data_IF_744625929603
#
_entry.id   IF_744625929603
#
_cell.length_a   1.000
_cell.length_b   1.000
_cell.length_c   1.000
_cell.angle_alpha   90.00
_cell.angle_beta   90.00
_cell.angle_gamma   90.00
#
_symmetry.space_group_name_H-M   'P 1'
#
loop_
_entity.id
_entity.type
_entity.pdbx_description
1 polymer ?
#
# COMPACT_ATOMS: atom_id res chain seq x y z
N UNK A 1 -5.29 5.32 -16.59
CA UNK A 1 -4.32 5.42 -17.08
C UNK A 1 -3.37 5.91 -16.54
N UNK A 2 -2.28 4.84 -15.97
CA UNK A 2 -1.07 5.13 -15.52
C UNK A 2 -0.02 5.84 -16.71
N UNK A 3 0.40 7.17 -16.12
CA UNK A 3 1.36 8.03 -17.19
C UNK A 3 2.48 6.94 -17.02
N UNK A 4 3.12 6.29 -18.04
CA UNK A 4 4.21 5.51 -17.75
C UNK A 4 5.44 6.60 -17.81
N UNK A 5 5.65 6.98 -16.56
CA UNK A 5 7.32 7.75 -16.03
C UNK A 5 7.70 7.11 -16.69
N UNK A 6 8.83 7.99 -17.66
CA UNK A 6 10.43 7.31 -17.92
C UNK A 6 11.10 8.64 -17.46
N UNK A 7 12.21 7.96 -16.86
CA UNK A 7 13.19 8.25 -16.24
C UNK A 7 14.69 8.86 -17.80
N UNK A 8 15.45 10.26 -17.83
CA UNK A 8 16.86 10.32 -18.60
C UNK A 8 17.95 10.21 -17.84
N UNK A 9 18.43 9.12 -18.18
CA UNK A 9 20.35 9.50 -17.77
C UNK A 9 20.43 10.35 -16.35
N UNK A 10 20.29 11.83 -16.83
CA UNK A 10 20.54 12.43 -15.84
C UNK A 10 19.38 12.80 -14.61
N UNK A 11 18.18 12.65 -14.18
CA UNK A 11 17.48 12.16 -13.54
C UNK A 11 17.67 11.18 -12.63
N UNK A 12 17.72 9.52 -13.08
CA UNK A 12 18.10 8.82 -12.85
C UNK A 12 19.72 9.01 -12.04
N UNK A 13 20.58 9.76 -12.34
CA UNK A 13 21.62 10.34 -11.78
C UNK A 13 21.64 10.67 -11.11
N UNK A 14 20.59 12.25 -10.92
CA UNK A 14 20.17 12.78 -9.60
C UNK A 14 19.68 12.32 -8.41
N UNK A 15 18.77 11.01 -8.80
CA UNK A 15 18.05 10.13 -7.58
C UNK A 15 19.56 9.21 -6.93
N UNK A 16 20.17 8.63 -7.41
CA UNK A 16 21.58 7.83 -7.40
C UNK A 16 22.74 8.82 -6.61
N UNK A 17 22.60 10.26 -6.82
CA UNK A 17 23.68 10.91 -6.06
C UNK A 17 24.89 10.29 -6.76
N UNK A 18 24.72 10.42 -8.28
CA UNK A 18 26.26 10.10 -9.42
C UNK A 18 26.34 10.85 -10.79
N UNK A 19 27.16 11.22 -11.08
CA UNK A 19 26.97 11.18 -12.22
C UNK A 19 26.40 10.43 -13.57
N UNK A 20 26.07 11.55 -14.62
CA UNK A 20 24.92 10.86 -15.28
C UNK A 20 25.90 9.62 -16.24
N UNK A 21 27.20 9.59 -16.12
CA UNK A 21 28.10 8.70 -17.23
C UNK A 21 28.05 7.57 -16.33
N UNK A 22 28.34 7.46 -14.96
CA UNK A 22 27.57 6.05 -14.64
C UNK A 22 26.66 5.29 -14.39
N UNK A 23 25.61 6.53 -14.72
CA UNK A 23 24.32 5.62 -14.96
C UNK A 23 24.27 4.78 -16.60
N UNK A 24 24.88 5.82 -17.43
CA UNK A 24 25.16 4.93 -19.39
C UNK A 24 26.01 3.74 -18.82
N UNK A 25 27.22 3.76 -17.86
CA UNK A 25 27.66 2.27 -17.87
C UNK A 25 27.01 1.58 -17.33
N UNK A 26 26.19 2.15 -16.22
CA UNK A 26 24.87 0.81 -15.78
C UNK A 26 24.19 -0.02 -16.96
N UNK A 27 23.67 1.00 -17.15
CA UNK A 27 22.75 0.52 -19.06
C UNK A 27 23.63 -0.41 -19.82
N UNK A 28 24.93 0.02 -20.15
CA UNK A 28 25.93 -0.47 -21.19
C UNK A 28 26.06 -2.42 -19.91
N UNK A 29 26.29 -2.19 -19.40
CA UNK A 29 26.66 -3.32 -18.13
C UNK A 29 25.21 -4.01 -17.99
N UNK A 30 24.56 -3.86 -18.42
CA UNK A 30 22.82 -5.11 -18.47
C UNK A 30 21.86 -4.29 -17.07
N UNK A 31 22.66 -3.55 -16.34
CA UNK A 31 22.19 -3.77 -14.75
C UNK A 31 20.91 -2.43 -14.83
N UNK A 32 20.36 -1.90 -15.73
CA UNK A 32 19.29 -1.01 -15.72
C UNK A 32 19.02 -1.24 -17.14
N UNK A 33 17.82 -1.93 -17.23
CA UNK A 33 17.03 -1.84 -18.23
C UNK A 33 16.78 -0.43 -18.85
N UNK A 34 16.97 -0.31 -20.03
CA UNK A 34 16.66 1.32 -20.53
C UNK A 34 16.48 0.64 -22.18
N UNK A 35 15.65 1.98 -22.85
CA UNK A 35 15.85 2.32 -24.81
C UNK A 35 16.61 3.46 -24.78
N UNK A 36 16.82 3.57 -26.10
CA UNK A 36 16.83 4.31 -26.73
C UNK A 36 16.29 5.02 -27.67
N UNK A 37 16.31 6.27 -27.55
CA UNK A 37 15.16 7.08 -28.76
C UNK A 37 15.92 7.15 -30.08
N UNK A 38 15.04 7.04 -31.01
CA UNK A 38 14.98 6.76 -32.58
C UNK A 38 15.93 8.38 -33.04
N UNK A 39 17.09 8.25 -33.59
CA UNK A 39 17.70 9.62 -34.03
C UNK A 39 18.87 10.34 -32.85
N UNK A 40 18.54 10.15 -32.01
CA UNK A 40 19.60 11.09 -30.97
C UNK A 40 20.05 10.41 -29.79
N UNK A 41 20.13 8.71 -29.96
CA UNK A 41 20.79 7.69 -29.24
C UNK A 41 20.41 7.96 -27.38
N UNK A 42 19.58 8.92 -26.91
CA UNK A 42 19.40 9.47 -25.72
C UNK A 42 18.67 7.81 -24.97
N UNK A 43 19.53 7.53 -23.62
CA UNK A 43 18.12 6.48 -23.10
C UNK A 43 17.53 7.33 -22.08
N UNK A 44 16.21 5.96 -22.73
CA UNK A 44 15.60 6.60 -20.96
C UNK A 44 14.98 4.88 -20.43
N UNK A 45 14.64 5.57 -19.21
CA UNK A 45 14.12 4.28 -18.15
C UNK A 45 13.03 4.65 -17.98
N UNK A 46 12.33 3.34 -17.89
CA UNK A 46 11.30 3.01 -17.39
C UNK A 46 11.51 3.20 -15.47
N UNK A 47 10.41 4.10 -14.87
CA UNK A 47 10.31 3.99 -13.74
C UNK A 47 10.37 2.78 -12.98
N UNK A 48 9.56 1.78 -13.32
CA UNK A 48 9.64 0.28 -13.04
C UNK A 48 11.12 -0.24 -12.73
N UNK A 49 11.82 -0.09 -13.90
CA UNK A 49 13.15 -1.19 -14.04
C UNK A 49 14.09 -0.39 -13.19
N UNK A 50 14.36 1.34 -13.13
CA UNK A 50 14.57 2.01 -12.39
C UNK A 50 14.51 1.56 -10.43
N UNK A 51 13.10 1.40 -10.36
CA UNK A 51 12.73 1.07 -8.94
C UNK A 51 13.42 -0.90 -8.59
N UNK A 52 13.70 -1.34 -9.68
CA UNK A 52 14.08 -2.69 -9.69
C UNK A 52 15.42 -2.62 -9.67
N UNK A 53 16.20 -1.87 -10.28
CA UNK A 53 17.61 -1.82 -10.01
C UNK A 53 17.95 -0.97 -8.41
N UNK A 54 17.09 0.32 -7.85
CA UNK A 54 17.67 0.40 -6.63
C UNK A 54 16.85 -0.59 -5.44
N UNK A 55 16.03 -1.71 -6.09
CA UNK A 55 15.64 -2.50 -4.53
C UNK A 55 17.01 -3.41 -5.18
N UNK A 56 17.88 -3.95 -6.14
CA UNK A 56 18.94 -5.20 -5.84
C UNK A 56 20.08 -4.88 -5.75
N UNK A 57 19.89 -3.67 -5.48
CA UNK A 57 21.76 -2.60 -4.74
C UNK A 57 21.31 -2.27 -3.76
N UNK A 58 20.23 -2.73 -3.06
CA UNK A 58 19.93 -1.89 -1.44
C UNK A 58 20.10 -0.76 -1.55
N UNK A 59 19.69 0.32 -2.53
CA UNK A 59 19.62 1.35 -2.29
C UNK A 59 18.32 1.98 -1.95
N UNK A 60 17.71 3.18 -1.46
CA UNK A 60 16.69 4.23 -1.11
C UNK A 60 15.95 4.03 -2.00
N UNK A 61 14.53 3.61 -2.33
CA UNK A 61 13.73 3.94 -3.17
C UNK A 61 12.99 5.39 -2.62
N UNK A 62 13.15 6.33 -4.22
CA UNK A 62 12.46 7.70 -3.90
C UNK A 62 10.48 7.40 -4.01
N UNK A 63 10.21 8.27 -2.58
CA UNK A 63 8.75 8.03 -2.22
C UNK A 63 7.67 8.07 -3.23
N UNK A 64 7.99 8.83 -4.47
CA UNK A 64 7.24 9.27 -5.62
C UNK A 64 7.50 8.12 -6.48
N UNK A 65 8.22 7.12 -6.62
CA UNK A 65 8.46 5.94 -7.46
C UNK A 65 8.17 4.72 -6.54
N UNK A 66 7.97 4.83 -5.13
CA UNK A 66 7.02 3.58 -4.49
C UNK A 66 5.82 3.53 -4.99
N UNK A 67 5.54 2.60 -5.74
CA UNK A 67 4.29 1.73 -6.27
C UNK A 67 3.66 1.47 -4.37
N UNK A 68 2.15 2.43 -4.45
CA UNK A 68 1.31 2.27 -3.40
C UNK A 68 1.05 0.21 -3.21
N UNK A 69 1.17 0.24 -1.57
CA UNK A 69 1.26 -1.10 -1.18
C UNK A 69 0.03 -1.49 -1.41
N UNK A 70 -0.53 -2.37 -2.76
CA UNK A 70 -1.87 -2.83 -3.26
C UNK A 70 -2.51 -4.30 -1.71
N UNK A 71 -1.52 -4.38 -0.50
CA UNK A 71 -2.03 -5.62 0.15
C UNK A 71 -2.80 -5.02 1.04
N UNK A 72 -3.87 -5.86 1.01
CA UNK A 72 -4.76 -5.20 2.37
C UNK A 72 -5.26 -6.89 3.20
N UNK A 73 -5.35 -6.06 4.22
CA UNK A 73 -5.41 -7.10 5.80
C UNK A 73 -6.65 -6.96 6.00
N UNK A 74 -7.68 -7.97 5.48
CA UNK A 74 -9.50 -7.58 6.14
C UNK A 74 -9.42 -8.22 7.71
N UNK A 75 -9.79 -7.54 8.48
CA UNK A 75 -10.21 -7.96 10.05
C UNK A 75 -11.66 -8.15 10.64
N UNK A 76 -12.36 -8.89 10.57
CA UNK A 76 -13.64 -9.02 10.28
C UNK A 76 -13.85 -10.64 11.22
N UNK A 77 -14.78 -10.66 11.84
CA UNK A 77 -15.12 -12.03 12.68
C UNK A 77 -16.56 -12.63 11.73
N UNK A 78 -16.78 -12.11 10.96
CA UNK A 78 -18.05 -12.18 9.99
C UNK A 78 -17.50 -12.96 8.71
N UNK A 79 -18.02 -14.02 8.53
CA UNK A 79 -17.28 -14.59 7.48
C UNK A 79 -17.85 -14.12 6.55
N UNK A 80 -19.00 -13.91 6.07
CA UNK A 80 -19.88 -13.75 5.31
C UNK A 80 -19.38 -12.07 4.84
N UNK A 81 -19.26 -11.23 5.59
CA UNK A 81 -18.75 -9.80 5.60
C UNK A 81 -17.66 -9.74 5.20
N UNK A 82 -16.39 -10.38 5.78
CA UNK A 82 -15.16 -10.39 5.46
C UNK A 82 -15.20 -11.03 3.61
N UNK A 83 -15.55 -11.86 3.77
CA UNK A 83 -15.94 -12.81 2.01
C UNK A 83 -16.31 -11.74 0.82
N UNK A 84 -17.57 -10.93 1.58
CA UNK A 84 -18.00 -9.28 0.85
C UNK A 84 -16.94 -8.65 0.28
N UNK A 85 -16.50 -8.09 1.60
CA UNK A 85 -15.31 -7.05 1.25
C UNK A 85 -14.15 -7.58 0.62
N UNK A 86 -13.18 -8.95 0.79
CA UNK A 86 -12.60 -9.41 -0.57
C UNK A 86 -12.48 -9.10 -1.78
N UNK A 87 -14.24 -10.06 -1.88
CA UNK A 87 -14.17 -10.14 -3.17
C UNK A 87 -14.66 -8.71 -3.91
N UNK A 88 -14.92 -8.01 -3.55
CA UNK A 88 -14.94 -6.29 -4.12
C UNK A 88 -13.44 -5.92 -4.12
N UNK A 89 -12.50 -5.94 -2.72
CA UNK A 89 -10.95 -5.54 -3.12
C UNK A 89 -10.48 -6.18 -4.00
N UNK A 90 -10.38 -7.63 -4.58
CA UNK A 90 -9.74 -8.31 -5.40
C UNK A 90 -10.25 -8.14 -6.72
N UNK A 91 -12.02 -7.55 -7.13
CA UNK A 91 -12.24 -6.82 -8.38
C UNK A 91 -11.13 -5.67 -8.69
N UNK A 92 -10.50 -5.32 -7.56
CA UNK A 92 -9.86 -4.14 -8.06
C UNK A 92 -8.44 -3.82 -8.58
N UNK A 93 -8.13 -5.15 -8.17
CA UNK A 93 -6.81 -5.34 -8.24
C UNK A 93 -5.94 -5.27 -6.78
N UNK A 94 -6.55 -5.24 -5.76
CA UNK A 94 -6.00 -6.06 -4.90
C UNK A 94 -5.46 -7.72 -3.95
N UNK A 95 -4.38 -7.08 -3.46
CA UNK A 95 -3.86 -8.69 -2.74
C UNK A 95 -4.44 -8.50 -1.71
N UNK A 96 -5.68 -9.41 -1.04
CA UNK A 96 -6.13 -9.76 0.04
C UNK A 96 -5.84 -11.21 0.96
N UNK A 97 -5.74 -10.79 1.97
CA UNK A 97 -5.66 -11.52 3.17
C UNK A 97 -7.34 -11.11 4.53
N UNK A 98 -7.11 -12.47 4.89
CA UNK A 98 -8.65 -12.08 5.74
C UNK A 98 -7.87 -12.83 7.16
N UNK A 99 -8.68 -12.24 8.53
CA UNK A 99 -8.04 -12.37 9.36
C UNK A 99 -9.47 -12.54 10.21
N UNK A 100 -9.77 -13.62 11.09
CA UNK A 100 -11.17 -13.56 11.62
C UNK A 100 -11.01 -13.50 13.27
N UNK A 101 -9.91 -13.26 13.73
CA UNK A 101 -8.96 -13.31 15.18
C UNK A 101 -8.10 -12.10 15.17
N UNK A 102 -8.02 -11.93 16.33
CA UNK A 102 -6.56 -11.40 16.79
C UNK A 102 -5.58 -12.02 16.94
N UNK A 103 -5.61 -12.93 16.62
CA UNK A 103 -4.04 -13.90 16.58
C UNK A 103 -3.87 -13.70 15.24
N UNK A 104 -4.92 -14.61 14.43
CA UNK A 104 -4.46 -14.37 12.86
C UNK A 104 -4.18 -13.05 12.24
N UNK A 105 -4.62 -11.90 12.83
CA UNK A 105 -4.17 -10.32 12.22
C UNK A 105 -2.94 -10.37 12.53
N UNK A 106 -2.67 -10.09 14.07
CA UNK A 106 -1.26 -9.98 14.56
C UNK A 106 -0.29 -11.16 13.15
N UNK A 107 -0.13 -12.02 13.19
CA UNK A 107 0.32 -12.88 12.51
C UNK A 107 0.50 -12.45 11.19
N UNK A 108 -0.64 -12.21 10.61
CA UNK A 108 -0.59 -11.78 8.99
C UNK A 108 0.15 -10.20 8.99
N UNK A 109 -0.52 -9.51 10.05
CA UNK A 109 0.08 -7.86 9.99
C UNK A 109 1.76 -7.96 9.83
N UNK A 110 2.32 -8.58 10.32
CA UNK A 110 3.81 -8.86 11.17
C UNK A 110 4.83 -9.70 9.50
N UNK A 111 3.79 -10.51 8.98
CA UNK A 111 4.32 -11.01 7.74
C UNK A 111 3.99 -10.59 6.80
N UNK A 112 2.82 -9.56 6.44
CA UNK A 112 2.32 -9.17 4.91
C UNK A 112 2.58 -7.73 5.30
N UNK A 113 3.22 -7.09 6.24
CA UNK A 113 2.81 -5.47 6.12
C UNK A 113 2.01 -4.84 5.38
N UNK A 114 1.11 -4.93 5.06
CA UNK A 114 0.35 -4.39 4.44
C UNK A 114 -0.06 -3.17 4.68
N UNK A 115 -0.39 -2.76 2.96
CA UNK A 115 -0.74 -1.06 2.45
C UNK A 115 -2.17 -0.93 3.21
N UNK A 116 -3.00 -1.33 3.31
CA UNK A 116 -4.40 -1.10 3.82
C UNK A 116 -4.77 -1.96 4.78
N UNK A 117 -5.22 -1.92 6.01
CA UNK A 117 -5.96 -2.97 7.23
C UNK A 117 -7.64 -2.64 6.97
N UNK A 118 -8.40 -3.07 7.00
CA UNK A 118 -10.05 -2.79 7.30
C UNK A 118 -10.43 -3.85 8.36
N UNK A 119 -11.11 -3.04 9.45
CA UNK A 119 -10.90 -3.42 10.96
C UNK A 119 -12.41 -3.09 11.21
N UNK A 120 -13.06 -4.00 12.01
CA UNK A 120 -14.04 -3.68 12.26
C UNK A 120 -13.77 -3.74 14.06
N UNK A 121 -14.53 -3.10 14.52
CA UNK A 121 -14.30 -2.80 16.26
C UNK A 121 -15.06 -3.65 16.85
N UNK A 122 -16.39 -4.23 16.28
CA UNK A 122 -17.31 -4.96 16.74
C UNK A 122 -16.64 -6.68 16.84
N UNK A 123 -16.03 -6.92 17.31
CA UNK A 123 -15.66 -8.64 17.06
C UNK A 123 -15.85 -9.05 18.56
N UNK A 124 -16.43 -10.37 19.09
CA UNK A 124 -16.97 -11.13 20.16
C UNK A 124 -14.95 -11.46 20.37
N UNK A 125 -14.72 -11.73 21.51
CA UNK A 125 -13.38 -11.95 22.53
C UNK A 125 -12.16 -10.87 21.71
N UNK A 126 -12.30 -9.80 20.94
CA UNK A 126 -11.37 -8.82 20.32
C UNK A 126 -11.85 -7.84 20.56
N UNK A 127 -10.92 -6.44 21.51
CA UNK A 127 -11.36 -4.98 21.10
C UNK A 127 -10.34 -4.94 19.79
N UNK A 128 -11.25 -4.01 18.88
CA UNK A 128 -10.83 -3.45 17.84
C UNK A 128 -10.23 -2.45 17.70
N UNK A 129 -10.28 -1.66 18.93
CA UNK A 129 -9.82 -0.31 19.28
C UNK A 129 -8.31 -1.03 19.88
N UNK A 130 -8.08 -2.02 20.43
CA UNK A 130 -7.04 -2.54 20.80
C UNK A 130 -6.10 -2.73 19.74
N UNK A 131 -6.48 -3.25 18.80
CA UNK A 131 -6.14 -3.88 17.58
C UNK A 131 -5.66 -2.45 16.79
N UNK A 132 -6.26 -1.43 16.96
CA UNK A 132 -5.78 0.02 16.48
C UNK A 132 -4.72 0.83 16.55
N UNK A 133 -4.81 0.91 18.25
CA UNK A 133 -3.84 1.05 18.99
C UNK A 133 -2.33 0.34 18.78
N UNK A 134 -2.28 -1.08 18.73
CA UNK A 134 -1.47 -1.84 18.51
C UNK A 134 -0.86 -1.62 16.94
N UNK A 135 -1.61 -1.51 16.14
CA UNK A 135 -0.70 -1.07 14.54
C UNK A 135 -0.42 0.09 14.70
N UNK A 136 -0.82 1.30 15.83
CA UNK A 136 -0.15 2.59 15.97
C UNK A 136 1.04 2.35 16.23
N UNK A 137 1.47 2.03 17.24
CA UNK A 137 2.41 1.99 18.05
C UNK A 137 3.13 1.04 17.59
N UNK A 138 3.35 0.30 16.78
CA UNK A 138 4.61 -0.66 15.77
C UNK A 138 4.85 0.62 14.97
N UNK A 139 5.97 0.82 14.73
CA UNK A 139 6.84 1.54 13.57
C UNK A 139 6.31 1.23 11.88
N UNK A 140 6.85 -0.63 11.84
CA UNK A 140 6.95 -1.14 10.79
C UNK A 140 5.35 -1.03 10.50
N UNK A 141 4.52 -0.29 10.98
CA UNK A 141 3.07 -0.37 10.30
C UNK A 141 2.98 1.11 10.56
N UNK A 142 3.74 1.98 10.75
CA UNK A 142 3.10 3.41 10.73
C UNK A 142 2.36 3.90 9.29
N UNK A 143 3.38 3.48 8.58
CA UNK A 143 2.44 4.03 6.62
C UNK A 143 1.39 2.77 6.51
N UNK A 144 0.99 2.01 7.21
CA UNK A 144 -0.39 1.27 6.92
C UNK A 144 -1.51 2.35 7.09
N UNK A 145 -2.41 2.28 5.88
CA UNK A 145 -3.59 2.74 6.12
C UNK A 145 -4.72 1.74 6.97
N UNK A 146 -5.41 2.34 7.86
CA UNK A 146 -6.45 1.65 8.36
C UNK A 146 -8.23 2.42 8.07
N UNK A 147 -8.74 1.42 7.60
CA UNK A 147 -10.18 1.81 7.14
C UNK A 147 -10.97 1.30 7.75
N UNK A 148 -11.80 1.82 9.28
CA UNK A 148 -12.37 0.93 10.39
C UNK A 148 -14.12 1.17 9.68
N UNK A 149 -14.01 -0.07 9.31
CA UNK A 149 -15.61 -0.39 9.18
C UNK A 149 -16.88 -1.23 10.11
N UNK A 150 -17.39 -0.81 10.56
CA UNK A 150 -18.02 -1.37 12.05
C UNK A 150 -19.36 -0.48 12.19
N UNK A 151 -20.41 -0.89 12.49
CA UNK A 151 -21.62 -1.14 13.35
C UNK A 151 -21.69 0.21 14.60
N UNK A 152 -20.38 1.17 15.26
CA UNK A 152 -20.21 1.42 15.61
C UNK A 152 -21.30 2.51 15.97
N UNK A 153 -21.56 3.07 16.90
CA UNK A 153 -22.13 4.43 17.23
C UNK A 153 -20.90 5.56 16.61
N UNK A 154 -21.83 6.98 16.31
CA UNK A 154 -21.02 8.01 15.72
C UNK A 154 -19.78 8.42 16.45
N UNK A 155 -20.15 8.09 17.84
CA UNK A 155 -18.82 8.78 18.64
C UNK A 155 -17.94 7.74 18.58
N UNK A 156 -17.79 6.34 18.86
CA UNK A 156 -17.38 5.02 18.59
C UNK A 156 -16.44 5.69 18.00
N UNK A 157 -16.83 5.71 16.09
CA UNK A 157 -16.10 5.67 15.38
C UNK A 157 -15.32 7.37 15.17
N UNK A 158 -15.82 8.16 15.78
CA UNK A 158 -15.18 9.66 15.87
C UNK A 158 -13.80 9.07 16.94
N UNK A 159 -13.93 8.10 18.52
CA UNK A 159 -12.97 7.43 18.67
C UNK A 159 -12.08 7.25 18.08
N UNK A 160 -12.57 6.07 17.09
CA UNK A 160 -11.53 5.68 16.34
C UNK A 160 -10.35 6.53 15.21
N UNK A 161 -11.06 7.33 14.78
CA UNK A 161 -9.86 8.86 13.86
C UNK A 161 -9.11 9.37 15.17
N UNK A 162 -9.43 9.31 16.16
CA UNK A 162 -8.54 10.01 17.08
C UNK A 162 -7.48 8.90 17.50
N UNK A 163 -7.92 7.72 17.79
CA UNK A 163 -6.72 6.27 18.08
C UNK A 163 -5.94 6.45 16.19
N UNK A 164 -6.48 7.18 15.57
CA UNK A 164 -5.12 6.91 14.38
C UNK A 164 -5.94 5.86 12.92
N UNK A 165 -7.22 6.11 13.35
CA UNK A 165 -7.78 5.49 11.82
C UNK A 165 -7.83 6.13 10.93
N UNK A 166 -7.59 5.55 9.27
CA UNK A 166 -7.08 6.58 8.32
C UNK A 166 -8.67 6.99 7.89
N UNK A 167 -9.44 6.06 8.18
CA UNK A 167 -11.03 6.69 7.47
C UNK A 167 -11.96 5.45 7.86
N UNK A 168 -13.13 6.33 8.44
CA UNK A 168 -14.07 4.91 8.70
C UNK A 168 -15.10 5.12 7.68
N UNK A 169 -15.92 3.99 7.98
CA UNK A 169 -17.09 3.33 6.59
C UNK A 169 -18.51 2.84 8.07
N UNK A 170 -18.98 3.50 8.32
CA UNK A 170 -19.98 2.90 8.91
C UNK A 170 -21.06 1.52 8.22
N UNK A 171 -21.60 0.90 8.94
CA UNK A 171 -22.08 -0.44 8.58
C UNK A 171 -23.78 0.26 8.58
N UNK A 172 -24.95 -0.05 7.89
CA UNK A 172 -24.43 -0.64 6.39
C UNK A 172 -23.78 0.38 5.50
N UNK A 173 -22.91 -0.26 4.27
CA UNK A 173 -22.32 0.25 3.30
C UNK A 173 -22.88 -0.68 2.08
N UNK A 174 -22.22 -0.17 0.53
CA UNK A 174 -22.57 -0.54 -0.16
C UNK A 174 -20.79 -0.98 -1.05
N UNK A 175 -21.06 -1.28 -2.09
CA UNK A 175 -19.75 -1.37 -2.90
C UNK A 175 -19.04 -0.51 -3.05
N UNK A 176 -19.90 0.68 -3.70
CA UNK A 176 -19.43 1.67 -4.23
C UNK A 176 -18.68 2.91 -3.06
N UNK A 177 -19.43 2.88 -2.00
CA UNK A 177 -18.95 3.17 -0.88
C UNK A 177 -17.26 3.02 -0.25
N UNK A 178 -17.46 1.75 -0.11
CA UNK A 178 -16.55 0.76 0.38
C UNK A 178 -15.10 1.25 -0.86
N UNK A 179 -15.79 1.01 -1.77
CA UNK A 179 -14.10 1.49 -2.89
C UNK A 179 -14.08 3.23 -2.99
N UNK A 180 -15.34 3.93 -3.16
CA UNK A 180 -14.65 5.15 -2.56
C UNK A 180 -13.30 5.49 -1.70
N UNK A 181 -14.11 4.70 -0.40
CA UNK A 181 -13.11 5.23 0.76
C UNK A 181 -11.82 4.63 0.95
N UNK A 182 -11.45 3.25 0.48
CA UNK A 182 -10.26 2.79 -0.43
C UNK A 182 -9.10 3.82 -1.58
N UNK A 183 -10.01 4.34 -2.62
CA UNK A 183 -9.72 4.90 -3.63
C UNK A 183 -8.86 6.25 -2.67
N UNK A 184 -9.97 7.08 -1.95
CA UNK A 184 -9.43 8.05 -1.37
C UNK A 184 -7.86 7.76 -0.53
N UNK A 185 -7.75 6.95 0.07
CA UNK A 185 -6.81 6.17 1.21
C UNK A 185 -5.11 6.12 0.54
N UNK A 186 -5.31 5.87 -1.12
CA UNK A 186 -4.18 5.89 -2.22
C UNK A 186 -4.08 6.61 -3.03
N UNK A 187 -4.79 7.66 -2.86
CA UNK A 187 -4.27 9.17 -3.19
C UNK A 187 -3.22 9.44 -2.99
#
# INVERSE_FOLDING_TARGET
MSEIKVLTTGEAAKYCGVNFRTVIRWIEKGRIKAYKLPGRGDHRIQVEDFVAFLHSNDMPVPAEFEQPNRSVLVIEDQPEMASAIRRVLIRHGFEVRVAHDGFSAGTLLSKMKPGLVTLDLKMPGMDGYEVLRFIRHHEEHARTKILVISAETRAGLERAMTLGASAILPKPFDNEELMSQVNALFE
#
